data_IF_128992039330
#
_entry.id   IF_128992039330
#
_cell.length_a   1.000
_cell.length_b   1.000
_cell.length_c   1.000
_cell.angle_alpha   90.00
_cell.angle_beta   90.00
_cell.angle_gamma   90.00
#
_symmetry.space_group_name_H-M   'P 1'
#
loop_
_entity.id
_entity.type
_entity.pdbx_description
1 polymer ?
#
# COMPACT_ATOMS: atom_id res chain seq x y z
N UNK A 1 -24.60 17.61 -46.21
CA UNK A 1 -23.18 17.80 -46.92
C UNK A 1 -22.17 16.41 -46.20
N UNK A 2 -22.25 15.38 -46.53
CA UNK A 2 -21.12 14.67 -45.88
C UNK A 2 -19.92 14.92 -46.16
N UNK A 3 -19.45 15.73 -45.83
CA UNK A 3 -17.63 15.76 -46.05
C UNK A 3 -17.04 14.50 -45.57
N UNK A 4 -16.66 14.27 -47.37
CA UNK A 4 -16.01 12.74 -47.54
C UNK A 4 -14.61 13.12 -46.76
N UNK A 5 -14.22 12.61 -44.95
CA UNK A 5 -13.10 12.54 -44.74
C UNK A 5 -12.06 11.71 -45.58
N UNK A 6 -10.61 12.73 -45.32
CA UNK A 6 -9.59 11.84 -46.64
C UNK A 6 -9.96 10.45 -45.70
N UNK A 7 -9.35 9.15 -47.19
CA UNK A 7 -8.52 8.25 -46.39
C UNK A 7 -7.60 8.36 -45.00
N UNK A 8 -6.81 9.08 -45.97
CA UNK A 8 -5.13 9.23 -45.37
C UNK A 8 -5.67 9.95 -44.09
N UNK A 9 -6.37 10.84 -43.61
CA UNK A 9 -6.43 11.30 -42.20
C UNK A 9 -7.00 10.42 -41.37
N UNK A 10 -8.01 9.61 -42.06
CA UNK A 10 -8.75 8.11 -41.13
C UNK A 10 -8.00 7.03 -40.99
N UNK A 11 -6.93 6.96 -41.58
CA UNK A 11 -5.68 5.77 -41.25
C UNK A 11 -4.52 6.32 -40.42
N UNK A 12 -4.34 8.36 -40.43
CA UNK A 12 -3.57 8.26 -39.66
C UNK A 12 -4.22 8.61 -38.06
N UNK A 13 -5.53 8.73 -37.60
CA UNK A 13 -6.34 8.82 -36.62
C UNK A 13 -6.31 7.58 -35.92
N UNK A 14 -6.46 6.35 -36.67
CA UNK A 14 -6.31 5.26 -36.33
C UNK A 14 -5.12 4.75 -35.73
N UNK A 15 -4.35 4.84 -36.71
CA UNK A 15 -2.90 4.68 -36.01
C UNK A 15 -2.26 5.17 -34.36
N UNK A 16 -2.69 6.40 -34.76
CA UNK A 16 -2.69 7.45 -33.06
C UNK A 16 -3.52 6.74 -32.34
N UNK A 17 -5.01 6.35 -32.45
CA UNK A 17 -5.75 5.74 -31.50
C UNK A 17 -4.78 4.33 -30.94
N UNK A 18 -4.13 3.82 -32.17
CA UNK A 18 -3.17 2.64 -31.47
C UNK A 18 -2.04 2.44 -30.63
N UNK A 19 -1.63 4.06 -30.85
CA UNK A 19 -0.56 4.00 -29.92
C UNK A 19 -0.84 4.57 -28.67
N UNK A 20 -2.23 5.65 -28.42
CA UNK A 20 -2.34 6.39 -27.08
C UNK A 20 -3.08 5.37 -26.49
N UNK A 21 -3.98 4.28 -26.77
CA UNK A 21 -4.49 3.10 -25.97
C UNK A 21 -3.70 2.33 -25.10
N UNK A 22 -2.78 1.68 -25.46
CA UNK A 22 -1.55 1.13 -24.43
C UNK A 22 -0.92 2.10 -23.52
N UNK A 23 -0.45 3.53 -23.58
CA UNK A 23 -0.09 4.44 -22.63
C UNK A 23 -1.53 5.08 -21.73
N UNK A 24 -2.58 5.10 -21.97
CA UNK A 24 -3.68 5.43 -21.34
C UNK A 24 -3.61 4.11 -20.15
N UNK A 25 -3.77 2.39 -20.72
CA UNK A 25 -3.52 1.12 -19.75
C UNK A 25 -2.16 1.38 -18.95
N UNK A 26 -1.37 1.77 -19.41
CA UNK A 26 0.10 1.43 -18.69
C UNK A 26 -0.14 2.62 -17.48
N UNK A 27 -0.29 4.25 -17.73
CA UNK A 27 -0.32 4.35 -16.63
C UNK A 27 -1.48 4.58 -15.87
N UNK A 28 -2.72 4.20 -16.55
CA UNK A 28 -3.72 3.36 -15.28
C UNK A 28 -3.02 2.62 -14.13
N UNK A 29 -1.90 1.39 -14.66
CA UNK A 29 -1.58 0.79 -14.04
C UNK A 29 -0.70 1.93 -13.01
N UNK A 30 -1.70 2.24 -12.22
CA UNK A 30 -1.23 3.49 -10.78
C UNK A 30 0.23 2.76 -10.53
N UNK A 31 0.93 3.92 -10.50
CA UNK A 31 2.42 4.03 -9.81
C UNK A 31 1.87 3.28 -8.44
N UNK A 32 2.94 2.02 -8.17
CA UNK A 32 2.81 1.39 -6.96
C UNK A 32 3.37 2.19 -5.98
N UNK A 33 2.48 2.94 -5.31
CA UNK A 33 2.35 3.68 -4.12
C UNK A 33 3.02 2.79 -3.10
N UNK A 34 4.21 2.65 -2.50
CA UNK A 34 4.60 1.64 -1.81
C UNK A 34 3.90 1.10 -0.91
N UNK A 35 4.33 -0.22 -0.83
CA UNK A 35 2.83 -1.18 -0.22
C UNK A 35 2.54 -1.00 1.14
N UNK A 36 3.59 -0.31 1.56
CA UNK A 36 3.89 0.13 3.44
C UNK A 36 3.68 1.69 3.35
N UNK A 37 3.02 2.20 4.09
CA UNK A 37 3.51 3.59 4.44
C UNK A 37 4.44 3.20 5.06
N UNK A 38 5.48 4.17 5.54
CA UNK A 38 6.56 4.30 6.42
C UNK A 38 6.07 5.49 7.41
N UNK A 39 6.36 4.95 9.11
CA UNK A 39 6.00 5.77 10.00
C UNK A 39 7.44 5.52 11.11
N UNK A 40 8.12 6.24 11.09
CA UNK A 40 9.53 6.44 12.36
C UNK A 40 8.49 7.15 13.88
N UNK A 41 8.77 6.33 14.58
CA UNK A 41 7.70 6.84 16.09
C UNK A 41 6.64 6.34 16.13
N UNK A 42 6.08 5.45 16.96
CA UNK A 42 4.48 5.81 17.18
C UNK A 42 3.80 6.61 17.15
N UNK A 43 4.31 8.11 17.97
CA UNK A 43 3.80 8.95 18.34
C UNK A 43 3.50 10.02 17.07
N UNK A 44 3.81 9.64 15.98
CA UNK A 44 3.61 9.95 14.49
C UNK A 44 2.54 9.31 13.95
N UNK A 45 1.96 7.97 14.30
CA UNK A 45 1.25 7.55 13.76
C UNK A 45 -0.22 7.96 14.29
N UNK A 46 -1.29 8.41 13.30
CA UNK A 46 -2.62 8.33 13.80
C UNK A 46 -3.45 8.23 12.74
N UNK A 47 -4.69 7.59 12.80
CA UNK A 47 -5.61 7.06 12.25
C UNK A 47 -6.47 8.30 11.75
N UNK A 48 -6.54 9.92 12.10
CA UNK A 48 -7.19 10.97 11.40
C UNK A 48 -6.45 11.36 10.71
N UNK A 49 -5.26 11.31 10.36
CA UNK A 49 -4.60 11.55 8.63
C UNK A 49 -4.97 10.61 8.02
N UNK A 50 -5.45 9.77 7.62
CA UNK A 50 -5.58 8.75 6.92
C UNK A 50 -7.28 9.01 6.55
N UNK A 51 -7.52 9.13 5.38
CA UNK A 51 -8.85 9.51 5.16
C UNK A 51 -9.34 7.92 4.61
N UNK A 52 -9.57 7.01 5.78
CA UNK A 52 -10.21 5.62 5.90
C UNK A 52 -11.36 5.38 6.71
N UNK A 53 -12.23 4.21 6.12
CA UNK A 53 -13.39 3.69 6.59
C UNK A 53 -12.96 2.67 7.23
N UNK A 54 -11.81 2.70 7.59
CA UNK A 54 -10.91 1.39 8.37
C UNK A 54 -12.06 1.43 9.86
N UNK A 55 -12.50 -0.26 9.62
CA UNK A 55 -13.28 -0.62 10.85
C UNK A 55 -12.56 -1.09 12.56
N UNK A 56 -11.35 -1.55 11.97
CA UNK A 56 -10.18 -1.88 13.31
C UNK A 56 -8.53 -2.13 12.26
N UNK A 57 -8.03 -1.74 13.05
CA UNK A 57 -6.15 -1.89 12.88
C UNK A 57 -5.92 -3.71 13.63
N UNK A 58 -5.07 -4.39 12.85
CA UNK A 58 -4.91 -5.29 13.11
C UNK A 58 -2.67 -5.21 13.38
N UNK A 59 -2.45 -4.76 14.44
CA UNK A 59 -0.92 -4.41 15.25
C UNK A 59 -0.20 -5.93 15.13
N UNK A 60 1.38 -6.12 14.66
CA UNK A 60 1.90 -6.76 14.80
C UNK A 60 3.14 -6.48 14.97
N UNK A 61 3.36 -6.54 16.53
CA UNK A 61 4.67 -5.98 17.74
C UNK A 61 5.78 -5.94 16.44
N UNK A 62 6.90 -5.44 16.46
CA UNK A 62 8.07 -5.87 16.17
C UNK A 62 8.96 -7.24 17.02
N UNK A 63 9.03 -8.05 15.83
CA UNK A 63 9.22 -9.64 16.28
C UNK A 63 10.85 -10.30 15.40
N UNK A 64 12.04 -9.99 16.17
CA UNK A 64 12.99 -10.31 15.85
C UNK A 64 13.13 -12.04 15.25
N UNK A 65 12.63 -12.27 15.93
CA UNK A 65 12.99 -14.11 15.88
C UNK A 65 12.32 -14.19 14.31
N UNK A 66 11.61 -13.55 13.55
CA UNK A 66 11.19 -13.70 12.58
C UNK A 66 11.93 -12.70 10.98
N UNK A 67 12.86 -11.94 11.89
CA UNK A 67 13.39 -11.03 11.03
C UNK A 67 12.51 -9.68 10.50
N UNK A 68 11.42 -9.42 11.80
CA UNK A 68 10.61 -8.27 11.37
C UNK A 68 11.52 -7.37 12.48
N UNK A 69 11.64 -5.85 11.80
CA UNK A 69 12.10 -4.81 12.25
C UNK A 69 11.70 -4.24 12.40
N UNK A 70 10.20 -3.85 12.28
CA UNK A 70 9.54 -2.92 12.75
C UNK A 70 8.17 -3.45 13.22
N UNK A 71 6.91 -2.71 13.70
CA UNK A 71 5.16 -2.61 13.84
C UNK A 71 4.91 -2.73 13.05
N UNK A 72 4.13 -3.92 12.61
CA UNK A 72 3.64 -3.65 11.24
C UNK A 72 1.91 -3.27 12.04
N UNK A 73 1.17 -2.57 11.18
CA UNK A 73 0.25 -2.27 11.42
C UNK A 73 -0.86 -2.34 10.04
N UNK A 74 -1.99 -3.16 9.75
CA UNK A 74 -3.17 -2.96 8.76
C UNK A 74 -4.73 -2.42 9.52
N UNK A 75 -4.44 -1.44 8.37
CA UNK A 75 -6.06 -0.67 8.63
C UNK A 75 -6.84 -2.08 7.66
N UNK A 76 -8.16 -2.26 8.17
CA UNK A 76 -8.63 -3.72 8.11
C UNK A 76 -10.38 -3.06 8.08
N UNK A 77 -11.33 -3.41 6.73
CA UNK A 77 -12.26 -2.96 7.06
C UNK A 77 -13.55 -4.29 7.67
N UNK A 78 -14.46 -4.44 8.28
CA UNK A 78 -15.37 -5.32 8.62
C UNK A 78 -15.59 -6.54 7.54
N UNK A 79 -15.01 -6.31 6.65
CA UNK A 79 -15.18 -7.13 5.43
C UNK A 79 -14.16 -8.44 5.32
N UNK A 80 -12.70 -7.95 6.41
CA UNK A 80 -11.62 -8.23 6.22
C UNK A 80 -10.92 -7.74 4.89
N UNK A 81 -11.33 -6.90 4.28
CA UNK A 81 -10.41 -6.06 3.38
C UNK A 81 -9.44 -4.80 4.17
N UNK A 82 -8.10 -5.48 3.39
CA UNK A 82 -7.12 -4.84 3.97
C UNK A 82 -6.90 -3.23 3.12
N UNK A 83 -7.20 -2.26 3.82
CA UNK A 83 -7.38 -1.09 3.05
C UNK A 83 -5.57 -0.25 3.33
N UNK A 84 -4.99 -0.10 3.84
CA UNK A 84 -3.51 0.11 4.47
C UNK A 84 -2.56 -0.70 5.02
N UNK A 85 -1.34 -0.82 4.93
CA UNK A 85 -0.44 -1.20 5.62
C UNK A 85 1.02 -0.37 6.09
N UNK A 86 1.01 -0.22 7.33
CA UNK A 86 2.25 0.65 7.79
C UNK A 86 3.08 -0.17 8.64
N UNK A 87 4.68 0.36 8.19
CA UNK A 87 5.68 -0.38 8.98
C UNK A 87 6.09 0.88 9.83
N UNK A 88 5.90 0.56 11.44
CA UNK A 88 6.51 1.31 12.24
C UNK A 88 7.49 1.29 12.88
N UNK A 89 8.52 2.14 12.83
CA UNK A 89 9.79 1.59 13.17
C UNK A 89 10.25 2.71 14.29
N UNK A 90 10.06 1.51 15.39
CA UNK A 90 9.85 2.01 16.98
C UNK A 90 10.74 1.11 17.85
N UNK A 91 11.73 1.66 18.28
CA UNK A 91 12.67 0.52 18.99
C UNK A 91 12.04 -0.13 20.59
N UNK A 92 11.26 1.01 20.87
CA UNK A 92 10.64 0.05 22.26
C UNK A 92 9.14 -0.66 22.16
N UNK A 93 8.47 -0.60 21.16
CA UNK A 93 7.45 -1.26 20.36
C UNK A 93 7.94 -2.63 19.80
N UNK A 94 8.55 -3.15 20.86
CA UNK A 94 8.52 -4.89 20.54
C UNK A 94 7.77 -5.30 21.70
N UNK A 95 7.62 -6.97 20.74
CA UNK A 95 7.13 -8.08 21.64
C UNK A 95 7.82 -8.44 22.38
N UNK A 96 7.05 -8.88 23.66
CA UNK A 96 7.54 -9.00 24.83
C UNK A 96 8.83 -10.42 24.46
N UNK A 97 9.90 -10.30 25.05
CA UNK A 97 11.13 -11.65 25.31
C UNK A 97 10.10 -12.58 26.53
N UNK A 98 10.43 -13.79 25.43
CA UNK A 98 9.56 -14.82 26.68
C UNK A 98 10.92 -14.26 28.06
N UNK A 99 10.36 -14.36 29.05
CA UNK A 99 11.45 -14.40 29.89
C UNK A 99 11.31 -15.56 30.55
N UNK A 100 13.14 -16.52 29.95
CA UNK A 100 13.58 -17.63 30.33
C UNK A 100 13.03 -18.06 31.91
N UNK A 101 12.17 -19.14 32.27
CA UNK A 101 12.35 -19.48 33.21
C UNK A 101 13.44 -19.38 33.68
N UNK A 102 13.38 -19.77 34.92
CA UNK A 102 14.60 -19.86 35.73
C UNK A 102 14.76 -21.40 35.62
N UNK A 103 16.08 -21.23 35.02
CA UNK A 103 16.82 -22.61 34.91
C UNK A 103 17.28 -22.91 36.31
N UNK A 104 16.57 -23.80 37.43
CA UNK A 104 17.40 -24.62 38.42
C UNK A 104 18.10 -24.84 38.44
N UNK A 105 19.19 -24.09 39.30
CA UNK A 105 20.55 -24.74 39.57
C UNK A 105 20.62 -26.15 39.24
#
# INVERSE_FOLDING_TARGET
>A
MEEKMNKKILLFLLIFLILIVPIIVYSAKGHNQSEFVRVDGIENFSSETVQGTGDYFLIYPRDLRVSQDFTLVKEVEKSGKVIRKYKIFDGELSRMQNATSPETQ
#
